data_IF_897969086304
#
_entry.id   IF_897969086304
#
_cell.length_a   1.000
_cell.length_b   1.000
_cell.length_c   1.000
_cell.angle_alpha   90.00
_cell.angle_beta   90.00
_cell.angle_gamma   90.00
#
_symmetry.space_group_name_H-M   'P 1'
#
loop_
_entity.id
_entity.type
_entity.pdbx_description
1 polymer ?
#
# COMPACT_ATOMS: atom_id res chain seq x y z
N UNK A 1 23.50 -12.42 -0.26
CA UNK A 1 22.79 -10.87 0.43
C UNK A 1 21.40 -11.02 -0.93
N UNK A 2 21.09 -11.27 -2.03
CA UNK A 2 20.28 -10.26 -2.35
C UNK A 2 18.57 -10.91 -1.97
N UNK A 3 18.93 -12.15 -1.85
CA UNK A 3 17.69 -13.18 -0.99
C UNK A 3 17.08 -12.50 -0.07
N UNK A 4 17.65 -11.94 0.77
CA UNK A 4 17.31 -11.32 2.36
C UNK A 4 17.04 -9.94 2.04
N UNK A 5 17.39 -9.05 0.87
CA UNK A 5 17.06 -7.88 0.41
C UNK A 5 15.64 -7.64 -0.41
N UNK A 6 15.38 -8.68 -0.92
CA UNK A 6 14.22 -9.26 -1.57
C UNK A 6 13.20 -9.86 -0.62
N UNK A 7 13.17 -10.02 0.35
CA UNK A 7 12.52 -10.74 1.52
C UNK A 7 11.76 -9.86 2.28
N UNK A 8 12.60 -8.57 2.46
CA UNK A 8 12.72 -7.37 3.27
C UNK A 8 11.55 -6.54 2.53
N UNK A 9 11.80 -6.41 1.35
CA UNK A 9 10.94 -5.61 0.22
C UNK A 9 9.54 -6.48 0.43
N UNK A 10 9.66 -7.59 0.06
CA UNK A 10 8.68 -8.24 0.13
C UNK A 10 7.38 -8.18 1.37
N UNK A 11 8.46 -8.30 2.37
CA UNK A 11 7.68 -8.28 3.87
C UNK A 11 6.77 -6.48 3.92
N UNK A 12 7.54 -5.59 3.31
CA UNK A 12 7.26 -3.99 3.51
C UNK A 12 6.37 -4.09 3.04
N UNK A 13 5.67 -4.16 1.42
CA UNK A 13 4.97 -4.42 1.03
C UNK A 13 3.26 -4.75 1.39
N UNK A 14 3.77 -6.00 1.76
CA UNK A 14 2.59 -7.02 2.77
C UNK A 14 2.35 -6.26 3.79
N UNK A 15 3.27 -5.43 4.56
CA UNK A 15 2.61 -4.83 5.78
C UNK A 15 1.98 -3.67 5.46
N UNK A 16 2.20 -2.97 4.26
CA UNK A 16 2.35 -1.85 3.93
C UNK A 16 0.18 -1.82 3.49
N UNK A 17 0.52 -3.05 2.57
CA UNK A 17 -1.00 -3.38 1.85
C UNK A 17 -1.97 -3.72 2.73
N UNK A 18 -1.61 -4.69 3.51
CA UNK A 18 -2.10 -5.09 5.18
C UNK A 18 -2.79 -3.71 5.93
N UNK A 19 -2.29 -2.09 6.19
CA UNK A 19 -2.86 -1.74 7.28
C UNK A 19 -3.76 -0.69 6.32
N UNK A 20 -2.97 -0.41 4.94
CA UNK A 20 -4.08 0.17 4.14
C UNK A 20 -5.22 -0.52 3.48
N UNK A 21 -5.47 -2.04 3.63
CA UNK A 21 -7.05 -2.60 3.57
C UNK A 21 -7.57 -2.19 5.04
N UNK A 22 -6.93 -2.47 6.02
CA UNK A 22 -7.38 -1.77 7.47
C UNK A 22 -8.14 -0.44 7.15
N UNK A 23 -7.51 0.56 6.55
CA UNK A 23 -7.80 1.85 6.94
C UNK A 23 -8.92 2.26 5.37
N UNK A 24 -9.18 1.53 4.47
CA UNK A 24 -9.90 1.42 3.28
C UNK A 24 -11.17 0.81 4.28
N UNK A 25 -11.18 -0.14 4.93
CA UNK A 25 -12.49 -0.87 5.67
C UNK A 25 -13.07 0.25 6.78
N UNK A 26 -11.96 0.86 7.69
CA UNK A 26 -12.27 1.40 8.72
C UNK A 26 -13.25 2.85 8.09
N UNK A 27 -12.99 3.08 7.32
CA UNK A 27 -13.47 4.54 5.96
C UNK A 27 -14.63 3.56 5.30
N UNK A 28 -14.99 2.37 5.68
CA UNK A 28 -16.03 1.60 5.14
C UNK A 28 -16.33 2.74 3.23
N UNK A 29 -15.08 2.00 2.61
CA UNK A 29 -14.71 2.42 1.24
C UNK A 29 -14.50 0.91 0.38
N UNK A 30 -15.44 0.81 -0.60
CA UNK A 30 -15.01 -0.19 -1.74
C UNK A 30 -14.23 0.25 -2.45
N UNK A 31 -13.41 -0.76 -3.33
CA UNK A 31 -12.51 -0.41 -4.34
C UNK A 31 -12.85 0.96 -5.68
N UNK A 32 -14.15 0.82 -5.74
CA UNK A 32 -14.50 1.41 -7.03
C UNK A 32 -14.57 3.28 -6.16
N UNK A 33 -15.14 3.64 -5.02
CA UNK A 33 -15.50 4.74 -4.22
C UNK A 33 -14.14 5.59 -4.50
N UNK A 34 -13.21 4.31 -3.81
CA UNK A 34 -12.23 5.02 -3.39
C UNK A 34 -11.01 4.88 -5.22
N UNK A 35 -10.91 4.20 -5.85
CA UNK A 35 -10.37 4.54 -7.30
C UNK A 35 -10.84 6.18 -8.07
N UNK A 36 -12.50 6.36 -7.77
CA UNK A 36 -12.47 7.92 -8.24
C UNK A 36 -11.75 8.83 -7.21
N UNK A 37 -12.21 8.18 -5.98
CA UNK A 37 -11.68 9.62 -4.71
C UNK A 37 -9.81 10.26 -5.47
N UNK A 38 -9.09 8.83 -5.48
CA UNK A 38 -7.80 8.72 -6.34
C UNK A 38 -6.84 8.81 -7.31
N UNK A 39 -8.02 8.34 -8.08
CA UNK A 39 -7.95 8.52 -9.21
C UNK A 39 -6.33 7.68 -9.84
N UNK A 40 -6.57 6.31 -8.80
CA UNK A 40 -5.74 4.68 -8.48
C UNK A 40 -6.44 4.17 -9.41
N UNK A 41 -6.67 3.34 -10.62
CA UNK A 41 -7.33 1.97 -10.83
C UNK A 41 -7.72 1.42 -9.59
N UNK A 42 -9.13 0.70 -9.79
CA UNK A 42 -9.45 -0.46 -8.65
C UNK A 42 -8.67 -1.45 -8.58
N UNK A 43 -8.41 -2.44 -10.04
CA UNK A 43 -7.28 -3.70 -9.67
C UNK A 43 -5.98 -2.74 -9.67
N UNK A 44 -5.49 -2.20 -9.13
CA UNK A 44 -4.29 -1.50 -9.14
C UNK A 44 -4.34 -1.66 -7.45
N UNK A 45 -5.65 -1.15 -6.79
CA UNK A 45 -5.93 -0.83 -5.24
C UNK A 45 -6.09 -1.82 -5.08
N UNK A 46 -6.15 -3.13 -5.22
CA UNK A 46 -6.42 -5.13 -5.12
C UNK A 46 -5.00 -5.25 -4.92
N UNK A 47 -4.13 -5.01 -6.09
CA UNK A 47 -2.78 -5.34 -5.87
C UNK A 47 -1.98 -4.60 -4.79
N UNK A 48 -2.10 -3.82 -4.40
CA UNK A 48 -1.75 -2.41 -3.49
C UNK A 48 -2.00 -3.62 -1.99
N UNK A 49 -2.90 -3.83 -1.70
CA UNK A 49 -3.90 -4.46 -0.45
C UNK A 49 -3.56 -5.94 -0.13
N UNK A 50 -2.86 -6.45 -1.43
CA UNK A 50 -2.51 -7.70 -0.96
C UNK A 50 -0.97 -7.23 -0.80
N UNK A 51 -0.29 -6.59 -1.60
CA UNK A 51 1.15 -6.36 -0.93
C UNK A 51 2.09 -6.80 -2.43
N UNK A 52 1.28 -7.23 -3.32
CA UNK A 52 1.82 -7.24 -4.68
C UNK A 52 1.51 -6.15 -5.99
N UNK A 53 1.40 -4.94 -5.49
CA UNK A 53 1.73 -3.79 -6.25
C UNK A 53 3.40 -3.42 -6.32
N UNK A 54 4.68 -3.54 -6.78
CA UNK A 54 5.72 -2.86 -6.42
C UNK A 54 5.74 -1.56 -7.20
N UNK A 55 4.74 -0.30 -6.95
CA UNK A 55 4.65 0.50 -7.69
C UNK A 55 5.14 2.10 -5.95
N UNK A 56 6.46 2.30 -5.84
CA UNK A 56 5.94 3.27 -4.88
C UNK A 56 5.18 4.49 -4.67
N UNK A 57 5.53 5.69 -5.95
CA UNK A 57 4.77 6.04 -6.22
C UNK A 57 3.03 6.16 -5.75
N UNK A 58 2.52 4.95 -6.33
CA UNK A 58 1.02 4.64 -5.92
C UNK A 58 0.71 4.91 -4.85
N UNK A 59 1.84 3.92 -4.01
CA UNK A 59 1.55 3.63 -2.73
C UNK A 59 1.87 5.02 -1.90
N UNK A 60 2.62 6.05 -2.08
CA UNK A 60 2.74 6.99 -1.57
C UNK A 60 1.44 8.06 -1.84
N UNK A 61 1.01 8.42 -3.05
CA UNK A 61 -0.59 8.89 -3.34
C UNK A 61 -1.68 8.45 -2.49
N UNK A 62 -1.58 6.81 -2.41
CA UNK A 62 -2.95 6.17 -1.55
C UNK A 62 -2.45 7.03 -0.23
N UNK A 63 -1.12 6.52 0.54
CA UNK A 63 -0.98 6.94 1.80
C UNK A 63 -1.29 8.39 2.14
N UNK A 64 -1.06 9.21 1.43
CA UNK A 64 -1.04 11.06 1.50
C UNK A 64 -2.85 11.34 1.17
N UNK A 65 -3.49 10.35 0.39
CA UNK A 65 -5.20 10.45 0.36
C UNK A 65 -5.72 9.87 2.15
N UNK A 66 -5.10 9.27 2.64
CA UNK A 66 -5.38 9.11 4.16
C UNK A 66 -4.76 9.77 4.72
N UNK A 67 -4.07 10.46 4.82
CA UNK A 67 -3.58 11.57 5.71
C UNK A 67 -2.12 10.90 6.72
N UNK A 68 -1.77 9.89 5.84
CA UNK A 68 -0.73 9.05 7.17
C UNK A 68 0.42 9.60 5.88
N UNK A 69 1.50 8.79 7.20
CA UNK A 69 2.78 8.96 7.13
C UNK A 69 3.57 7.51 6.71
N UNK A 70 4.45 7.05 5.83
CA UNK A 70 5.44 5.94 6.59
C UNK A 70 6.32 5.78 7.26
N UNK A 71 6.54 5.27 7.39
CA UNK A 71 7.62 5.40 8.58
C UNK A 71 8.84 4.33 8.43
N UNK A 72 10.07 4.41 7.89
CA UNK A 72 10.62 3.91 7.41
C UNK A 72 11.95 3.72 8.55
N UNK A 73 12.05 2.37 8.78
CA UNK A 73 13.17 2.52 10.26
C UNK A 73 14.23 1.62 9.03
N UNK A 74 15.71 2.18 9.25
CA UNK A 74 16.47 1.29 8.85
C UNK A 74 17.08 0.38 9.62
N UNK A 75 16.99 -0.98 9.64
CA UNK A 75 17.27 -1.98 10.43
C UNK A 75 19.10 -2.55 9.83
N UNK A 76 20.02 -3.03 10.92
CA UNK A 76 21.67 -3.72 10.58
C UNK A 76 21.05 -5.10 9.89
#
# INVERSE_FOLDING_TARGET
MKRKETDILNRFYKDCGMELFKLRTEHKLNLIKLSHKTLIPAAKLDLIERGECREPWTLCKLVAFYGKLIHIKLTE
#
